data_IF_002130308257
#
_entry.id   IF_002130308257
#
_cell.length_a   1.000
_cell.length_b   1.000
_cell.length_c   1.000
_cell.angle_alpha   90.00
_cell.angle_beta   90.00
_cell.angle_gamma   90.00
#
_symmetry.space_group_name_H-M   'P 1'
#
loop_
_entity.id
_entity.type
_entity.pdbx_description
1 polymer ?
#
# COMPACT_ATOMS: atom_id res chain seq x y z
N UNK A 1 14.52 -13.96 -5.56
CA UNK A 1 12.72 -13.42 -5.38
C UNK A 1 12.24 -14.37 -6.18
N UNK A 2 12.42 -15.67 -7.11
CA UNK A 2 11.82 -16.94 -7.15
C UNK A 2 12.08 -17.89 -5.98
N UNK A 3 13.41 -17.53 -5.12
CA UNK A 3 13.81 -18.18 -3.86
C UNK A 3 12.46 -17.63 -3.04
N UNK A 4 11.87 -16.75 -2.42
CA UNK A 4 10.76 -16.93 -1.30
C UNK A 4 9.58 -16.59 -2.29
N UNK A 5 8.43 -17.12 -3.33
CA UNK A 5 7.63 -17.63 -3.80
C UNK A 5 6.38 -16.33 -4.65
N UNK A 6 7.00 -14.77 -4.12
CA UNK A 6 5.97 -14.40 -4.99
C UNK A 6 6.75 -13.74 -5.74
N UNK A 7 5.33 -13.37 -6.71
CA UNK A 7 5.61 -12.48 -8.31
C UNK A 7 5.67 -11.15 -8.07
N UNK A 8 6.95 -10.75 -8.53
CA UNK A 8 7.28 -9.00 -8.62
C UNK A 8 6.31 -8.54 -9.51
N UNK A 9 6.05 -7.20 -9.04
CA UNK A 9 4.54 -6.02 -9.57
C UNK A 9 5.75 -4.59 -9.79
N UNK A 10 6.93 -4.66 -9.94
CA UNK A 10 7.48 -2.87 -9.69
C UNK A 10 6.74 -2.02 -11.27
N UNK A 11 6.66 -0.97 -10.83
CA UNK A 11 6.09 -0.51 -11.82
C UNK A 11 7.16 -0.13 -13.25
N UNK A 12 7.60 -0.41 -14.41
CA UNK A 12 8.81 -0.14 -14.83
C UNK A 12 8.96 1.26 -15.10
N UNK A 13 10.36 1.82 -14.87
CA UNK A 13 10.90 2.92 -15.39
C UNK A 13 11.28 2.86 -17.00
N UNK A 14 11.53 4.04 -17.72
CA UNK A 14 11.84 4.60 -18.70
C UNK A 14 13.37 3.62 -19.48
N UNK A 15 13.33 3.34 -20.12
CA UNK A 15 14.30 2.43 -20.81
C UNK A 15 14.84 1.24 -20.48
N UNK A 16 14.09 0.39 -19.56
CA UNK A 16 14.14 -0.82 -19.24
C UNK A 16 14.20 -2.07 -20.43
N UNK A 17 14.97 -3.00 -20.04
CA UNK A 17 15.05 -4.09 -21.15
C UNK A 17 15.00 -5.17 -20.67
N UNK A 18 14.38 -6.47 -21.43
CA UNK A 18 13.90 -7.59 -20.98
C UNK A 18 15.20 -8.49 -20.89
N UNK A 19 16.69 -7.43 -20.72
CA UNK A 19 17.75 -8.14 -20.55
C UNK A 19 17.44 -8.86 -18.69
N UNK A 20 17.46 -10.26 -18.57
CA UNK A 20 17.27 -10.79 -17.63
C UNK A 20 18.01 -10.45 -16.45
N UNK A 21 19.10 -10.42 -16.66
CA UNK A 21 20.60 -9.69 -15.35
C UNK A 21 20.47 -11.15 -14.56
N UNK A 22 20.20 -12.07 -14.82
CA UNK A 22 20.00 -13.06 -13.91
C UNK A 22 18.89 -13.43 -12.69
N UNK A 23 17.79 -12.87 -13.19
CA UNK A 23 16.37 -12.61 -12.87
C UNK A 23 15.51 -13.03 -13.96
N UNK A 24 14.86 -14.50 -13.06
CA UNK A 24 13.68 -15.19 -13.98
C UNK A 24 12.80 -14.14 -13.46
N UNK A 25 12.06 -14.46 -12.62
CA UNK A 25 10.95 -13.24 -12.09
C UNK A 25 11.11 -11.59 -12.98
N UNK A 26 12.00 -11.25 -12.95
CA UNK A 26 12.03 -10.19 -13.50
C UNK A 26 11.63 -9.95 -15.08
N UNK A 27 11.99 -10.95 -15.58
CA UNK A 27 11.43 -11.29 -16.81
C UNK A 27 10.08 -11.57 -17.29
N UNK A 28 9.66 -12.50 -16.48
CA UNK A 28 8.20 -13.30 -15.96
C UNK A 28 7.31 -11.62 -16.01
N UNK A 29 7.81 -10.84 -14.67
CA UNK A 29 6.88 -9.94 -14.01
C UNK A 29 6.63 -8.93 -15.70
N UNK A 30 7.59 -8.50 -16.56
CA UNK A 30 8.10 -7.59 -17.86
C UNK A 30 6.93 -8.44 -18.85
N UNK A 31 7.48 -9.24 -18.92
CA UNK A 31 5.89 -10.40 -19.77
C UNK A 31 4.25 -10.11 -19.99
N UNK A 32 4.20 -10.78 -18.07
CA UNK A 32 2.40 -10.65 -17.50
C UNK A 32 2.27 -8.84 -18.19
N UNK A 33 3.40 -8.08 -17.91
CA UNK A 33 2.74 -6.50 -18.24
C UNK A 33 2.53 -6.76 -20.02
N UNK A 34 3.49 -7.39 -20.35
CA UNK A 34 3.21 -6.75 -22.02
C UNK A 34 1.81 -7.82 -22.16
N UNK A 35 1.54 -9.00 -21.97
CA UNK A 35 0.51 -9.83 -22.25
C UNK A 35 -0.62 -9.10 -21.50
N UNK A 36 -0.53 -8.95 -20.64
CA UNK A 36 -1.77 -8.35 -19.79
C UNK A 36 -1.94 -6.90 -19.49
N UNK A 37 -1.67 -6.02 -19.67
CA UNK A 37 -1.43 -4.69 -18.83
C UNK A 37 -2.27 -4.53 -17.91
N UNK A 38 -3.53 -4.20 -18.44
CA UNK A 38 -4.65 -4.17 -17.87
C UNK A 38 -4.68 -4.54 -16.75
N UNK A 39 -4.94 -6.60 -16.24
CA UNK A 39 -4.66 -7.14 -15.21
C UNK A 39 -3.11 -6.77 -14.69
N UNK A 40 -2.20 -6.38 -15.02
CA UNK A 40 -0.89 -6.40 -14.40
C UNK A 40 -1.47 -4.33 -13.75
N UNK A 41 -1.62 -3.99 -14.27
CA UNK A 41 -1.69 -2.50 -13.54
C UNK A 41 -3.12 -2.63 -12.67
N UNK A 42 -3.80 -3.29 -12.32
CA UNK A 42 -4.78 -3.75 -11.55
C UNK A 42 -4.10 -4.39 -10.22
N UNK A 43 -3.22 -5.28 -10.38
CA UNK A 43 -2.54 -5.98 -9.54
C UNK A 43 -1.40 -5.02 -9.30
N UNK A 44 -1.26 -4.31 -9.71
CA UNK A 44 0.37 -3.19 -9.25
C UNK A 44 -0.11 -2.20 -8.26
N UNK A 45 -1.52 -1.39 -8.89
CA UNK A 45 -2.72 -0.37 -8.01
C UNK A 45 -2.62 -0.93 -6.55
N UNK A 46 -3.11 -2.43 -6.25
CA UNK A 46 -3.21 -3.10 -4.89
C UNK A 46 -2.02 -2.89 -4.17
N UNK A 47 -0.95 -3.39 -4.50
CA UNK A 47 0.22 -2.87 -4.18
C UNK A 47 0.85 -1.87 -3.70
N UNK A 48 0.82 -1.00 -5.15
CA UNK A 48 0.95 0.32 -5.11
C UNK A 48 0.08 1.37 -3.92
N UNK A 49 -1.34 0.87 -3.38
CA UNK A 49 -1.85 1.39 -2.50
C UNK A 49 -1.48 1.03 -1.01
N UNK A 50 -0.85 -0.29 -1.15
CA UNK A 50 -1.12 -0.34 0.18
C UNK A 50 0.62 0.10 0.65
N UNK A 51 1.61 0.03 0.08
CA UNK A 51 2.75 0.53 0.13
C UNK A 51 2.76 2.31 0.22
N UNK A 52 1.92 3.15 -0.27
CA UNK A 52 0.96 4.37 -0.14
C UNK A 52 0.80 4.76 1.62
N UNK A 53 -0.38 3.85 1.71
CA UNK A 53 -1.11 4.01 2.84
C UNK A 53 -0.18 3.26 3.80
N UNK A 54 0.52 2.21 4.13
CA UNK A 54 1.56 2.24 4.86
C UNK A 54 2.89 3.54 5.11
N UNK A 55 3.54 4.01 4.07
CA UNK A 55 4.07 5.64 4.19
C UNK A 55 3.52 6.75 4.77
N UNK A 56 2.44 6.80 4.46
CA UNK A 56 1.43 7.92 5.22
C UNK A 56 1.28 7.57 6.78
N UNK A 57 1.02 5.93 7.02
CA UNK A 57 0.68 5.42 8.34
C UNK A 57 2.25 5.79 9.29
N UNK A 58 3.20 5.80 8.49
CA UNK A 58 4.31 5.94 8.95
C UNK A 58 4.97 7.23 9.71
N UNK A 59 4.41 7.91 8.46
CA UNK A 59 4.91 9.34 8.83
C UNK A 59 3.61 10.03 10.05
N UNK A 60 2.71 9.68 10.20
CA UNK A 60 1.48 9.81 11.04
C UNK A 60 2.30 9.82 12.25
N UNK A 61 2.78 8.80 12.60
CA UNK A 61 3.28 8.17 13.74
C UNK A 61 4.73 7.53 13.50
N UNK A 62 6.14 8.92 13.36
CA UNK A 62 7.17 9.14 13.50
C UNK A 62 7.81 8.21 14.88
N UNK A 63 7.06 7.72 15.89
CA UNK A 63 7.77 7.32 17.16
C UNK A 63 7.49 6.02 17.33
N UNK A 64 8.55 5.03 17.60
CA UNK A 64 7.84 3.81 17.77
C UNK A 64 7.13 3.29 18.35
N UNK A 65 6.47 2.01 18.59
CA UNK A 65 5.05 2.23 19.57
C UNK A 65 6.30 1.95 21.60
N UNK A 66 5.75 2.81 21.75
CA UNK A 66 6.12 3.09 23.15
C UNK A 66 5.89 2.23 24.75
N UNK A 67 4.79 1.61 24.42
CA UNK A 67 4.77 0.69 25.14
C UNK A 67 5.31 -1.32 25.06
N UNK A 68 6.31 -1.43 26.36
CA UNK A 68 6.98 -2.48 26.73
C UNK A 68 6.18 -3.76 26.11
N UNK A 69 4.92 -3.96 27.45
CA UNK A 69 4.17 -5.40 27.58
C UNK A 69 3.57 -5.78 26.16
N UNK A 70 3.86 -6.69 25.46
CA UNK A 70 2.99 -7.18 24.42
C UNK A 70 1.86 -6.58 23.83
N UNK A 71 0.64 -7.47 24.61
CA UNK A 71 -0.71 -6.62 24.63
C UNK A 71 -0.69 -5.67 24.69
N UNK A 72 -0.16 -4.32 25.56
CA UNK A 72 -0.39 -3.21 25.45
C UNK A 72 0.28 -2.54 23.72
N UNK A 73 1.21 -3.43 23.29
CA UNK A 73 1.56 -3.19 22.31
C UNK A 73 0.70 -2.99 20.76
N UNK A 74 0.15 -4.52 21.51
CA UNK A 74 -1.20 -4.39 20.70
C UNK A 74 -2.17 -3.27 20.35
N UNK A 75 -2.46 -3.20 21.57
CA UNK A 75 -3.80 -2.15 21.63
C UNK A 75 -2.72 -0.74 21.23
N UNK A 76 -1.92 -0.36 21.56
CA UNK A 76 -1.11 0.97 20.96
C UNK A 76 -1.54 0.89 19.43
N UNK A 77 -0.78 -0.46 18.57
CA UNK A 77 -0.84 -0.39 17.43
C UNK A 77 -2.34 -0.45 16.90
N UNK A 78 -2.70 -1.09 17.43
CA UNK A 78 -4.84 -1.18 16.83
C UNK A 78 -5.22 0.64 17.22
N UNK A 79 -5.40 1.30 18.28
CA UNK A 79 -5.22 2.24 18.35
C UNK A 79 -4.95 3.68 17.08
N UNK A 80 -3.71 3.51 16.78
CA UNK A 80 -2.95 4.16 15.83
C UNK A 80 -3.62 3.79 14.47
N UNK A 81 -4.24 2.40 14.71
CA UNK A 81 -5.01 2.55 13.09
C UNK A 81 -6.34 2.88 12.93
N UNK A 82 -7.16 2.84 13.98
CA UNK A 82 -8.01 3.65 14.10
C UNK A 82 -8.09 5.11 14.19
N UNK A 83 -6.76 6.05 14.62
CA UNK A 83 -6.56 7.10 14.37
C UNK A 83 -6.12 7.74 12.93
N UNK A 84 -5.67 6.87 12.42
CA UNK A 84 -5.43 6.75 11.05
C UNK A 84 -6.39 6.64 9.67
N UNK A 85 -7.38 5.83 9.89
CA UNK A 85 -8.58 5.35 9.62
C UNK A 85 -9.53 6.89 9.68
N UNK A 86 -9.86 7.33 10.79
CA UNK A 86 -10.30 8.15 11.38
C UNK A 86 -10.43 9.42 10.41
N UNK A 87 -8.68 9.69 10.30
CA UNK A 87 -8.37 11.46 9.23
C UNK A 87 -8.98 10.51 7.68
N UNK A 88 -8.73 9.38 7.61
CA UNK A 88 -9.41 8.74 6.35
C UNK A 88 -10.09 9.29 5.84
N UNK A 89 -11.33 9.08 6.58
CA UNK A 89 -12.87 9.06 6.59
C UNK A 89 -13.10 10.58 6.55
N UNK A 90 -12.50 11.71 7.33
CA UNK A 90 -12.62 12.67 7.46
C UNK A 90 -12.28 13.61 5.98
N UNK A 91 -11.16 13.00 5.44
CA UNK A 91 -10.75 13.29 4.30
C UNK A 91 -11.34 12.87 3.22
N UNK A 92 -12.07 11.76 2.91
CA UNK A 92 -13.26 10.88 2.27
C UNK A 92 -14.35 11.99 2.19
N UNK A 93 -14.75 12.26 3.36
CA UNK A 93 -16.03 13.16 3.17
C UNK A 93 -15.38 14.53 3.14
N UNK A 94 -14.45 14.99 3.21
CA UNK A 94 -14.03 16.61 2.43
C UNK A 94 -14.22 16.49 0.88
N UNK A 95 -13.38 15.32 0.38
CA UNK A 95 -13.20 15.09 -0.98
C UNK A 95 -14.34 15.17 -1.89
N UNK A 96 -15.60 14.04 -0.88
CA UNK A 96 -16.39 13.36 -1.93
C UNK A 96 -17.71 14.51 -1.41
N UNK A 97 -17.93 15.62 -0.84
CA UNK A 97 -18.57 16.43 0.33
C UNK A 97 -19.90 15.60 0.67
N UNK A 98 -19.67 14.15 1.46
CA UNK A 98 -20.23 13.54 2.17
C UNK A 98 -20.98 14.42 3.22
N UNK A 99 -21.97 14.93 3.38
CA UNK A 99 -22.99 15.03 4.27
C UNK A 99 -23.40 14.43 5.44
N UNK A 100 -22.58 14.18 6.66
CA UNK A 100 -22.95 13.77 7.77
C UNK A 100 -24.27 13.64 8.09
N UNK A 101 -25.30 12.57 8.01
CA UNK A 101 -26.48 12.29 8.88
C UNK A 101 -26.61 13.77 10.03
N UNK A 102 -25.81 13.43 10.99
CA UNK A 102 -26.49 14.45 12.09
C UNK A 102 -25.68 15.56 11.80
N UNK A 103 -25.35 16.36 10.92
CA UNK A 103 -25.14 17.51 10.79
C UNK A 103 -26.50 18.88 10.21
N UNK A 104 -27.70 18.04 9.79
CA UNK A 104 -29.01 18.36 9.63
C UNK A 104 -29.88 18.52 10.27
N UNK A 105 -29.45 19.18 11.44
CA UNK A 105 -30.14 19.54 12.61
C UNK A 105 -29.84 20.81 13.07
#
# INVERSE_FOLDING_TARGET
MKSVGGTPRFYPKEGITLRRRGSWAWTEMLFDLMVDPQRWLREYHVRSNVESGFSIFTRDFLAPLRKRIHRRRKTEAFARTCDYNLKQACYARHQEGLIAPWMNT
#
